data_IF_532790409535
#
_entry.id   IF_532790409535
#
_cell.length_a   1.000
_cell.length_b   1.000
_cell.length_c   1.000
_cell.angle_alpha   90.00
_cell.angle_beta   90.00
_cell.angle_gamma   90.00
#
_symmetry.space_group_name_H-M   'P 1'
#
loop_
_entity.id
_entity.type
_entity.pdbx_description
1 polymer ?
#
# COMPACT_ATOMS: atom_id res chain seq x y z
N UNK A 1 -5.38 -14.83 13.34
CA UNK A 1 -6.80 -14.18 12.05
C UNK A 1 -6.70 -12.53 12.57
N UNK A 2 -7.25 -12.17 11.09
CA UNK A 2 -7.08 -10.32 10.97
C UNK A 2 -8.19 -9.37 11.31
N UNK A 3 -8.63 -8.43 11.77
CA UNK A 3 -9.86 -7.84 11.76
C UNK A 3 -9.26 -6.55 10.92
N UNK A 4 -9.98 -6.57 9.63
CA UNK A 4 -9.24 -5.00 8.95
C UNK A 4 -10.41 -3.98 9.31
N UNK A 5 -10.41 -2.62 9.26
CA UNK A 5 -10.95 -1.70 9.14
C UNK A 5 -10.94 -1.06 8.37
N UNK A 6 -11.62 0.17 7.45
CA UNK A 6 -11.22 0.59 5.89
C UNK A 6 -11.68 2.28 6.58
N UNK A 7 -10.69 3.21 6.31
CA UNK A 7 -11.02 4.45 6.14
C UNK A 7 -11.16 4.82 4.67
N UNK A 8 -12.46 5.43 4.30
CA UNK A 8 -12.44 5.63 2.95
C UNK A 8 -12.95 7.00 2.83
N UNK A 9 -12.56 8.04 2.98
CA UNK A 9 -13.33 9.45 3.49
C UNK A 9 -13.52 10.34 1.77
N UNK A 10 -12.93 9.75 0.73
CA UNK A 10 -13.63 10.30 -0.42
C UNK A 10 -13.81 9.08 -1.13
N UNK A 11 -14.80 9.14 -1.69
CA UNK A 11 -15.45 7.87 -2.13
C UNK A 11 -14.99 8.36 -3.73
N UNK A 12 -14.57 7.28 -4.80
CA UNK A 12 -14.76 7.55 -6.32
C UNK A 12 -15.86 7.15 -6.70
N UNK A 13 -16.65 7.88 -7.71
CA UNK A 13 -17.84 7.91 -8.49
C UNK A 13 -17.75 6.89 -9.38
N UNK A 14 -16.81 6.31 -9.70
CA UNK A 14 -16.38 4.95 -11.00
C UNK A 14 -16.85 3.70 -10.06
N UNK A 15 -17.89 2.84 -11.42
CA UNK A 15 -18.26 1.64 -10.46
C UNK A 15 -17.46 0.89 -9.66
N UNK A 16 -16.00 0.87 -11.00
CA UNK A 16 -14.60 -0.26 -9.89
C UNK A 16 -14.66 -0.26 -8.52
N UNK A 17 -14.71 0.90 -7.99
CA UNK A 17 -14.52 1.34 -6.43
C UNK A 17 -15.66 1.21 -5.78
N UNK A 18 -16.75 1.26 -6.05
CA UNK A 18 -18.05 0.82 -5.57
C UNK A 18 -18.09 -0.62 -5.84
N UNK A 19 -18.03 -1.48 -6.47
CA UNK A 19 -17.85 -2.58 -6.54
C UNK A 19 -16.81 -3.22 -5.54
N UNK A 20 -15.73 -2.67 -5.41
CA UNK A 20 -14.62 -2.72 -3.87
C UNK A 20 -15.19 -2.32 -2.99
N UNK A 21 -15.97 -1.26 -2.64
CA UNK A 21 -16.37 -0.90 -1.61
C UNK A 21 -17.62 -1.79 -1.33
N UNK A 22 -18.78 -2.26 -2.40
CA UNK A 22 -19.45 -3.53 -1.59
C UNK A 22 -19.28 -4.52 -1.30
N UNK A 23 -17.88 -5.21 -1.78
CA UNK A 23 -16.89 -6.61 -1.98
C UNK A 23 -16.41 -5.96 0.05
N UNK A 24 -15.86 -5.52 0.30
CA UNK A 24 -15.66 -5.36 1.41
C UNK A 24 -16.73 -5.15 2.56
N UNK A 25 -18.07 -4.53 2.23
CA UNK A 25 -19.16 -5.15 2.85
C UNK A 25 -19.90 -6.02 3.01
N UNK A 26 -19.52 -6.53 2.16
CA UNK A 26 -19.97 -8.07 2.22
C UNK A 26 -19.61 -9.21 2.92
N UNK A 27 -18.57 -7.97 3.33
CA UNK A 27 -17.34 -9.29 4.00
C UNK A 27 -17.46 -8.74 5.14
N UNK A 28 -18.06 -8.31 5.68
CA UNK A 28 -18.33 -7.50 7.21
C UNK A 28 -17.02 -6.90 7.71
N UNK A 29 -16.44 -6.12 6.63
CA UNK A 29 -15.33 -5.60 6.98
C UNK A 29 -16.18 -3.88 7.34
N UNK A 30 -15.73 -3.08 8.85
CA UNK A 30 -16.19 -2.31 8.90
C UNK A 30 -15.43 -0.60 8.08
N UNK A 31 -16.10 0.30 7.95
CA UNK A 31 -15.83 1.33 7.14
C UNK A 31 -15.81 2.65 8.38
N UNK A 32 -14.52 3.60 8.44
CA UNK A 32 -14.67 4.49 9.77
C UNK A 32 -15.02 5.46 8.94
N UNK A 33 -15.74 6.82 9.73
CA UNK A 33 -16.11 7.70 9.25
C UNK A 33 -14.55 8.90 9.84
N UNK A 34 -14.20 8.42 10.77
CA UNK A 34 -12.80 9.47 11.27
C UNK A 34 -11.97 8.26 11.92
N UNK A 35 -10.69 8.65 11.85
CA UNK A 35 -9.99 8.07 12.09
C UNK A 35 -9.08 8.12 13.79
N UNK A 36 -9.80 7.19 14.94
CA UNK A 36 -9.35 7.35 16.13
C UNK A 36 -7.84 8.42 16.45
N UNK A 37 -7.88 9.37 16.50
CA UNK A 37 -7.29 10.64 17.39
C UNK A 37 -6.00 10.07 18.37
N UNK A 38 -6.35 8.82 19.51
CA UNK A 38 -5.79 8.48 20.42
C UNK A 38 -4.85 7.00 19.77
N UNK A 39 -3.59 8.00 20.13
CA UNK A 39 -2.05 6.78 19.91
C UNK A 39 -1.45 7.05 18.61
N UNK A 40 -1.43 7.83 18.09
CA UNK A 40 -0.02 7.99 17.05
C UNK A 40 -0.49 8.64 15.38
N UNK A 41 0.21 9.47 15.61
CA UNK A 41 -0.09 10.28 14.25
C UNK A 41 -0.39 9.53 12.94
N UNK A 42 -1.09 9.23 12.52
CA UNK A 42 -1.59 8.95 10.89
C UNK A 42 -2.36 9.38 10.39
N UNK A 43 -1.49 10.47 9.62
CA UNK A 43 -2.57 11.55 8.77
C UNK A 43 -2.92 10.88 7.90
N UNK A 44 -4.39 10.45 7.20
CA UNK A 44 -4.54 9.80 5.98
C UNK A 44 -4.47 10.95 5.13
N UNK A 45 -3.41 10.98 4.13
CA UNK A 45 -3.38 11.62 3.03
C UNK A 45 -3.80 10.73 1.96
N UNK A 46 -4.51 11.28 0.76
CA UNK A 46 -5.21 10.84 -0.40
C UNK A 46 -3.84 10.52 -0.96
N UNK A 47 -3.83 9.24 -1.78
CA UNK A 47 -3.01 8.82 -3.30
C UNK A 47 -3.15 10.06 -3.91
N UNK A 48 -2.28 10.27 -4.41
CA UNK A 48 -2.16 11.59 -5.82
C UNK A 48 -1.70 10.51 -6.77
N UNK A 49 -1.91 9.97 -7.32
CA UNK A 49 -1.55 9.05 -8.52
C UNK A 49 -0.79 10.26 -9.70
N UNK A 50 0.29 10.49 -9.94
CA UNK A 50 0.75 10.92 -11.36
C UNK A 50 0.87 10.31 -12.51
N UNK A 51 -0.17 10.79 -13.71
CA UNK A 51 -0.76 9.91 -14.71
C UNK A 51 0.38 9.85 -15.83
N UNK A 52 1.68 9.00 -15.43
CA UNK A 52 1.89 8.45 -17.39
C UNK A 52 2.11 6.97 -17.00
N UNK A 53 1.73 6.26 -17.58
CA UNK A 53 1.49 4.94 -18.30
C UNK A 53 0.86 4.02 -17.84
N UNK A 54 -0.75 3.84 -18.57
CA UNK A 54 -1.43 2.76 -18.55
C UNK A 54 -2.39 2.09 -17.81
N UNK A 55 -3.30 1.52 -17.97
CA UNK A 55 -4.73 0.92 -17.33
C UNK A 55 -4.04 -0.06 -16.08
N UNK A 56 -3.22 0.25 -14.86
CA UNK A 56 -3.47 -0.53 -13.98
C UNK A 56 -4.68 -0.33 -13.07
N UNK A 57 -5.04 -1.73 -12.62
CA UNK A 57 -6.13 -1.74 -11.85
C UNK A 57 -5.94 -1.01 -10.20
N UNK A 58 -6.08 -0.07 -10.20
CA UNK A 58 -6.05 1.77 -9.71
C UNK A 58 -6.66 0.78 -8.34
N UNK A 59 -5.53 0.72 -7.36
CA UNK A 59 -5.93 0.18 -6.01
C UNK A 59 -6.59 1.79 -5.46
N UNK A 60 -7.50 1.88 -4.70
CA UNK A 60 -8.23 2.96 -4.02
C UNK A 60 -7.32 3.10 -2.54
N UNK A 61 -6.94 4.42 -2.15
CA UNK A 61 -6.42 5.06 -1.13
C UNK A 61 -7.44 3.94 0.07
N UNK A 62 -6.45 3.01 0.25
CA UNK A 62 -7.04 1.84 1.33
C UNK A 62 -5.57 1.90 2.35
N UNK A 63 -6.05 2.79 3.20
CA UNK A 63 -5.11 2.99 4.66
C UNK A 63 -5.49 1.37 5.21
N UNK A 64 -5.24 0.66 5.21
CA UNK A 64 -5.55 -0.70 5.85
C UNK A 64 -4.90 -0.80 7.13
N UNK A 65 -5.60 -0.51 8.34
CA UNK A 65 -4.69 -0.52 9.43
C UNK A 65 -5.01 -2.28 9.93
N UNK A 66 -3.99 -3.28 10.26
CA UNK A 66 -4.44 -4.23 10.79
C UNK A 66 -3.79 -4.29 11.85
N UNK A 67 -4.86 -4.71 13.12
CA UNK A 67 -4.16 -4.76 14.69
C UNK A 67 -4.39 -6.42 14.28
N UNK A 68 -3.43 -7.17 15.34
CA UNK A 68 -3.01 -8.53 15.39
C UNK A 68 -4.23 -8.77 16.90
N UNK A 69 -4.95 -9.59 16.85
CA UNK A 69 -6.14 -10.17 17.63
C UNK A 69 -5.20 -10.29 19.41
N UNK A 70 -4.00 -10.31 19.28
CA UNK A 70 -3.46 -10.75 20.64
C UNK A 70 -2.88 -9.76 21.32
N UNK A 71 -3.08 -9.57 22.43
CA UNK A 71 -2.90 -8.45 23.59
C UNK A 71 -2.25 -7.32 23.54
N UNK A 72 -3.03 -6.43 24.82
CA UNK A 72 -2.57 -4.99 25.02
C UNK A 72 -1.19 -5.01 25.11
N UNK A 73 -0.12 -4.64 24.20
CA UNK A 73 0.87 -3.79 23.76
C UNK A 73 0.59 -2.73 23.84
N UNK A 74 1.13 -1.45 24.29
CA UNK A 74 1.08 -0.11 24.39
C UNK A 74 1.97 0.47 23.14
N UNK A 75 2.28 -0.34 22.08
CA UNK A 75 3.14 0.01 21.14
C UNK A 75 2.18 0.54 19.73
N UNK A 76 2.79 1.54 19.18
CA UNK A 76 2.08 1.87 18.07
C UNK A 76 1.92 1.30 17.00
N UNK A 77 0.50 0.82 15.95
CA UNK A 77 0.64 -0.45 15.25
C UNK A 77 2.27 -0.21 14.12
N UNK A 78 2.77 -1.12 13.58
CA UNK A 78 3.30 -0.47 12.25
C UNK A 78 2.93 -0.02 11.26
N UNK A 79 3.41 1.12 10.93
CA UNK A 79 2.82 1.71 9.39
C UNK A 79 2.98 0.87 8.32
N UNK A 80 2.25 0.18 7.72
CA UNK A 80 2.91 -0.29 6.02
C UNK A 80 2.06 0.09 4.56
N UNK A 81 2.91 0.95 3.95
CA UNK A 81 2.40 1.21 2.79
C UNK A 81 2.89 0.48 1.23
N UNK A 82 1.64 0.66 0.71
CA UNK A 82 1.51 0.07 -0.65
C UNK A 82 2.28 0.80 -2.02
N UNK A 83 2.93 0.73 -3.00
CA UNK A 83 3.52 1.36 -3.74
C UNK A 83 4.62 2.52 -3.36
N UNK A 84 4.05 4.18 -3.57
CA UNK A 84 4.72 5.25 -2.88
C UNK A 84 4.27 5.58 -1.58
N UNK A 85 4.62 5.93 -0.12
CA UNK A 85 4.57 6.74 1.02
C UNK A 85 4.38 7.85 0.64
N UNK A 86 2.75 8.05 1.67
CA UNK A 86 1.86 9.22 1.27
C UNK A 86 2.82 10.65 1.35
N UNK A 87 2.87 11.72 0.66
CA UNK A 87 3.41 13.02 0.93
C UNK A 87 4.91 12.73 0.07
N UNK A 88 5.49 11.27 -0.41
CA UNK A 88 6.66 11.14 -1.61
C UNK A 88 6.25 11.36 -2.64
N UNK A 89 7.49 12.00 -3.04
CA UNK A 89 7.17 12.00 -5.11
C UNK A 89 7.76 10.58 -5.55
N UNK A 90 7.39 10.07 -6.61
CA UNK A 90 7.87 9.12 -6.69
C UNK A 90 9.66 8.82 -7.47
N UNK A 91 9.67 10.02 -7.91
CA UNK A 91 11.43 10.16 -8.54
C UNK A 91 12.24 11.07 -6.94
N UNK A 92 11.92 11.83 -6.64
CA UNK A 92 12.35 12.60 -5.57
C UNK A 92 12.17 12.15 -3.92
N UNK A 93 11.30 11.15 -3.48
CA UNK A 93 10.79 10.77 -2.12
C UNK A 93 10.58 11.51 -1.28
N UNK A 94 10.61 11.50 -0.29
CA UNK A 94 10.11 12.98 0.71
C UNK A 94 10.76 13.30 1.39
N UNK A 95 10.67 14.97 1.74
CA UNK A 95 11.12 15.89 2.48
C UNK A 95 10.43 16.36 3.28
N UNK A 96 9.32 15.35 3.87
CA UNK A 96 8.38 15.69 4.72
C UNK A 96 6.90 15.13 4.58
N UNK A 97 7.19 13.62 4.67
CA UNK A 97 5.68 12.68 4.75
C UNK A 97 6.04 11.21 5.65
N UNK A 98 5.12 10.70 5.51
CA UNK A 98 4.83 9.70 6.31
C UNK A 98 6.15 8.78 6.39
N UNK A 99 6.61 8.50 7.40
CA UNK A 99 8.15 6.94 7.34
C UNK A 99 7.66 5.63 7.31
N UNK A 100 6.88 4.67 6.74
CA UNK A 100 6.12 3.85 6.72
C UNK A 100 7.77 2.43 7.80
N UNK A 101 7.34 1.69 8.51
CA UNK A 101 8.07 0.70 8.96
C UNK A 101 8.01 -0.41 7.83
N UNK A 102 7.17 -0.95 6.41
CA UNK A 102 7.35 -1.63 6.25
C UNK A 102 6.49 -0.98 4.52
N UNK A 103 7.71 -1.48 3.79
CA UNK A 103 7.43 -0.85 2.12
C UNK A 103 6.78 -2.07 1.61
N UNK A 104 5.69 -2.03 0.53
CA UNK A 104 5.62 -3.07 -0.19
C UNK A 104 5.62 -2.68 -1.78
N UNK A 105 6.06 -2.45 -2.51
CA UNK A 105 6.20 -1.95 -4.38
C UNK A 105 5.43 -3.10 -5.16
N UNK A 106 4.73 -2.60 -5.98
CA UNK A 106 3.94 -3.19 -6.88
C UNK A 106 4.56 -3.55 -8.29
N UNK A 107 4.87 -4.30 -8.74
CA UNK A 107 5.38 -4.86 -10.03
C UNK A 107 7.24 -5.05 -10.18
N UNK A 108 7.32 -3.25 -9.54
CA UNK A 108 8.79 -2.91 -9.56
C UNK A 108 9.13 -1.73 -8.14
N UNK A 109 10.19 -1.45 -7.43
CA UNK A 109 10.34 -0.52 -6.86
C UNK A 109 10.51 0.77 -7.84
N UNK A 110 9.61 1.58 -7.12
CA UNK A 110 10.25 3.48 -7.82
C UNK A 110 11.22 3.59 -7.10
N UNK A 111 12.01 4.77 -7.64
CA UNK A 111 12.97 5.38 -7.40
C UNK A 111 13.04 6.06 -5.72
N UNK A 112 11.54 6.40 -5.36
CA UNK A 112 11.72 7.13 -4.24
C UNK A 112 12.19 5.73 -3.08
N UNK A 113 11.88 4.55 -3.63
CA UNK A 113 11.84 3.35 -2.57
C UNK A 113 13.51 3.11 -2.14
N UNK A 114 14.74 3.95 -2.44
CA UNK A 114 15.67 4.20 -2.11
C UNK A 114 16.31 5.09 -1.10
N UNK A 115 15.19 5.54 -0.89
CA UNK A 115 15.35 6.55 0.76
C UNK A 115 14.32 6.19 1.53
N UNK A 116 13.87 4.52 1.58
CA UNK A 116 13.56 3.82 2.25
C UNK A 116 13.98 3.33 3.36
N UNK A 117 13.78 3.65 4.95
CA UNK A 117 14.59 3.47 6.28
C UNK A 117 13.59 2.58 6.94
N UNK A 118 12.54 1.96 6.86
CA UNK A 118 11.57 1.28 7.41
C UNK A 118 12.30 -0.24 7.77
N UNK A 119 11.63 -1.04 8.31
CA UNK A 119 12.31 -2.33 8.83
C UNK A 119 12.40 -3.40 7.40
N UNK A 120 11.03 -3.31 6.76
CA UNK A 120 10.99 -4.63 5.62
C UNK A 120 10.66 -3.82 4.49
N UNK A 121 11.24 -4.32 3.29
CA UNK A 121 11.04 -4.02 1.57
C UNK A 121 10.39 -5.27 1.16
N UNK A 122 8.87 -4.94 0.74
CA UNK A 122 8.73 -6.04 -0.40
C UNK A 122 8.37 -5.94 -1.60
N UNK A 123 8.50 -6.50 -2.76
CA UNK A 123 7.97 -6.77 -4.29
C UNK A 123 7.02 -7.17 -4.00
N UNK A 124 5.90 -7.03 -4.55
CA UNK A 124 4.77 -7.66 -4.95
C UNK A 124 3.92 -7.22 -6.48
N UNK A 125 2.76 -8.47 -6.89
CA UNK A 125 2.73 -8.26 -7.96
C UNK A 125 3.30 -8.98 -9.15
N UNK A 126 3.93 -10.35 -9.23
CA UNK A 126 4.10 -11.43 -10.09
C UNK A 126 3.41 -11.74 -11.51
N UNK A 127 3.35 -10.69 -11.66
CA UNK A 127 2.88 -10.70 -12.94
C UNK A 127 3.58 -9.95 -14.10
N UNK A 128 4.50 -9.25 -14.56
CA UNK A 128 5.49 -8.63 -14.97
C UNK A 128 5.89 -9.70 -16.42
N UNK A 129 5.44 -9.97 -17.41
CA UNK A 129 6.07 -10.60 -18.44
C UNK A 129 7.31 -10.95 -18.98
N UNK A 130 7.90 -11.74 -18.88
CA UNK A 130 9.40 -11.95 -19.69
C UNK A 130 10.16 -10.03 -20.31
N UNK A 131 9.29 -10.33 -21.21
CA UNK A 131 9.87 -9.13 -22.14
C UNK A 131 9.60 -8.16 -21.51
N UNK A 132 8.73 -7.60 -20.87
CA UNK A 132 8.44 -6.00 -19.89
C UNK A 132 9.75 -6.38 -19.01
N UNK A 133 10.09 -7.41 -18.41
CA UNK A 133 10.87 -7.22 -17.54
C UNK A 133 12.44 -6.99 -18.25
N UNK A 134 12.99 -7.60 -19.42
CA UNK A 134 13.77 -7.05 -19.60
C UNK A 134 14.04 -5.82 -20.54
N UNK A 135 12.68 -5.37 -21.33
CA UNK A 135 13.02 -4.33 -21.72
C UNK A 135 12.92 -3.01 -21.35
N UNK A 136 12.48 -3.12 -19.86
CA UNK A 136 13.04 -1.84 -18.76
C UNK A 136 13.83 -2.71 -17.79
N UNK A 137 14.76 -3.61 -18.29
CA UNK A 137 15.67 -3.55 -17.33
C UNK A 137 15.79 -4.06 -15.70
N UNK A 138 14.41 -4.46 -15.47
CA UNK A 138 13.66 -4.44 -13.82
C UNK A 138 14.30 -5.48 -13.34
N UNK A 139 14.88 -6.36 -13.79
CA UNK A 139 15.68 -8.00 -12.78
C UNK A 139 15.23 -8.13 -11.22
N UNK A 140 13.74 -8.37 -11.41
CA UNK A 140 13.10 -8.32 -10.27
C UNK A 140 14.03 -9.81 -9.75
N UNK A 141 13.58 -10.04 -8.20
CA UNK A 141 13.58 -10.78 -7.67
C UNK A 141 13.08 -12.10 -7.91
N UNK A 142 13.86 -13.74 -7.50
CA UNK A 142 12.70 -14.64 -8.04
C UNK A 142 11.96 -15.01 -6.74
N UNK A 143 10.27 -15.27 -7.20
CA UNK A 143 9.79 -15.48 -6.41
C UNK A 143 9.42 -16.98 -5.86
N UNK A 144 9.51 -17.34 -4.47
CA UNK A 144 9.55 -18.89 -4.02
C UNK A 144 8.45 -19.41 -3.97
N UNK A 145 8.38 -20.54 -5.45
CA UNK A 145 7.35 -21.27 -5.67
C UNK A 145 6.08 -20.24 -5.81
N UNK A 146 4.75 -20.79 -5.25
CA UNK A 146 4.51 -19.88 -5.66
C UNK A 146 3.70 -18.68 -5.10
N UNK A 147 4.77 -17.82 -3.91
CA UNK A 147 4.60 -16.86 -3.15
C UNK A 147 4.48 -15.52 -4.55
N UNK A 148 3.51 -14.58 -4.60
CA UNK A 148 3.51 -13.11 -4.87
C UNK A 148 3.58 -11.91 -4.29
N UNK A 149 4.88 -12.66 -3.57
CA UNK A 149 4.95 -11.19 -2.88
C UNK A 149 6.34 -11.91 -2.45
N UNK A 150 8.09 -11.22 -2.41
CA UNK A 150 9.08 -11.95 -2.17
C UNK A 150 9.99 -10.29 -1.28
N UNK A 151 10.75 -10.51 -0.10
CA UNK A 151 11.22 -9.07 0.46
C UNK A 151 12.65 -8.90 -0.62
N UNK A 152 13.02 -7.63 -0.45
CA UNK A 152 14.36 -7.37 -0.89
C UNK A 152 15.01 -6.80 0.00
#
# INVERSE_FOLDING_TARGET
DYEPTIFYPKRSPDPLYRDFTTQCEKMDIPFLSYLPTEGGTCHPCPLSMSPQAGPCPMVPPLSLSVSPQVGPCPLVPPVSTLGVPAGWAAEAGGSGGISPDVLVSLAAPKECARRFLGRQHFVAGRFLPYDVQRKFELNPPEYPGTECVVAL
#
